data_IF_314853436282
#
_entry.id   IF_314853436282
#
_cell.length_a   1.000
_cell.length_b   1.000
_cell.length_c   1.000
_cell.angle_alpha   90.00
_cell.angle_beta   90.00
_cell.angle_gamma   90.00
#
_symmetry.space_group_name_H-M   'P 1'
#
loop_
_entity.id
_entity.type
_entity.pdbx_description
1 polymer ?
#
# COMPACT_ATOMS: atom_id res chain seq x y z
N UNK A 1 3.71 35.43 -23.86
CA UNK A 1 4.57 34.56 -23.62
C UNK A 1 4.29 33.13 -23.22
N UNK A 2 4.41 31.77 -23.83
CA UNK A 2 3.87 30.68 -23.05
C UNK A 2 5.36 30.00 -22.56
N UNK A 3 4.99 29.78 -21.39
CA UNK A 3 5.83 29.02 -20.83
C UNK A 3 6.87 27.64 -21.38
N UNK A 4 8.24 28.39 -21.45
CA UNK A 4 8.85 27.33 -22.58
C UNK A 4 9.01 26.04 -21.90
N UNK A 5 8.16 25.11 -21.85
CA UNK A 5 8.90 23.53 -21.09
C UNK A 5 9.68 23.39 -21.85
N UNK A 6 11.05 22.42 -21.15
CA UNK A 6 11.91 21.99 -21.59
C UNK A 6 12.06 20.19 -21.28
N UNK A 7 11.69 19.39 -22.49
CA UNK A 7 11.68 18.02 -22.23
C UNK A 7 12.82 17.66 -21.69
N UNK A 8 12.98 17.16 -20.16
CA UNK A 8 14.26 16.43 -19.73
C UNK A 8 14.30 14.48 -20.04
N UNK A 9 13.14 13.91 -19.91
CA UNK A 9 13.23 12.43 -20.74
C UNK A 9 11.94 12.09 -20.99
N UNK A 10 12.50 10.92 -21.26
CA UNK A 10 10.78 9.92 -22.06
C UNK A 10 10.61 9.36 -20.34
N UNK A 11 8.85 9.16 -20.16
CA UNK A 11 8.50 9.03 -19.04
C UNK A 11 8.03 7.49 -19.69
N UNK A 12 7.89 6.55 -19.01
CA UNK A 12 7.03 5.13 -18.92
C UNK A 12 6.64 4.30 -17.70
N UNK A 13 5.97 5.08 -17.52
CA UNK A 13 5.14 4.41 -16.02
C UNK A 13 3.71 3.42 -16.11
N UNK A 14 3.41 2.84 -15.23
CA UNK A 14 2.65 1.65 -15.17
C UNK A 14 1.64 1.86 -13.66
N UNK A 15 0.87 1.96 -13.65
CA UNK A 15 -0.07 1.73 -12.46
C UNK A 15 -1.46 1.92 -12.56
N UNK A 16 -2.54 1.63 -11.44
CA UNK A 16 -3.59 2.01 -11.22
C UNK A 16 -4.23 3.02 -11.81
N UNK A 17 -5.38 3.46 -12.74
CA UNK A 17 -6.14 4.57 -12.83
C UNK A 17 -7.04 4.95 -11.40
N UNK A 18 -6.64 5.88 -11.09
CA UNK A 18 -7.47 6.66 -9.44
C UNK A 18 -8.69 6.96 -10.34
N UNK A 19 -8.27 7.94 -11.62
CA UNK A 19 -9.59 8.40 -11.83
C UNK A 19 -8.69 10.12 -12.89
N UNK A 20 -9.98 10.44 -13.44
CA UNK A 20 -9.34 11.62 -14.07
C UNK A 20 -9.52 13.29 -12.98
N UNK A 21 -8.50 13.92 -13.70
CA UNK A 21 -8.85 15.44 -12.95
C UNK A 21 -9.10 16.62 -13.68
N UNK A 22 -10.33 16.84 -13.51
CA UNK A 22 -10.39 18.29 -14.34
C UNK A 22 -11.33 19.83 -13.72
N UNK A 23 -11.08 20.45 -14.12
CA UNK A 23 -11.58 21.85 -13.75
C UNK A 23 -13.49 22.16 -13.42
N UNK A 24 -14.15 21.19 -14.48
CA UNK A 24 -15.30 20.65 -14.85
C UNK A 24 -15.65 19.28 -14.90
N UNK A 25 -16.83 18.82 -14.81
CA UNK A 25 -17.06 17.34 -15.59
C UNK A 25 -17.36 17.10 -16.83
N UNK A 26 -16.39 16.26 -17.07
CA UNK A 26 -16.48 16.27 -18.47
C UNK A 26 -15.32 16.92 -19.56
N UNK A 27 -14.39 17.67 -18.76
CA UNK A 27 -13.49 18.31 -19.14
C UNK A 27 -12.11 17.78 -18.08
N UNK A 28 -11.83 16.81 -18.45
CA UNK A 28 -10.37 16.07 -17.59
C UNK A 28 -9.28 16.95 -18.33
N UNK A 29 -8.59 17.33 -17.65
CA UNK A 29 -6.85 17.84 -18.52
C UNK A 29 -5.91 16.49 -17.82
N UNK A 30 -5.68 15.98 -16.89
CA UNK A 30 -5.35 15.29 -15.92
C UNK A 30 -5.82 13.69 -15.52
N UNK A 31 -4.80 13.01 -15.72
CA UNK A 31 -4.57 11.44 -15.29
C UNK A 31 -4.48 11.38 -13.81
N UNK A 32 -4.69 10.49 -13.01
CA UNK A 32 -3.95 10.83 -11.68
C UNK A 32 -4.05 8.98 -11.87
N UNK A 33 -2.58 8.51 -11.24
CA UNK A 33 -2.13 7.32 -11.46
C UNK A 33 -1.39 6.79 -10.15
N UNK A 34 -1.75 5.58 -9.52
CA UNK A 34 -1.39 5.01 -8.40
C UNK A 34 -0.55 4.34 -8.51
N UNK A 35 1.03 4.13 -8.03
CA UNK A 35 2.56 3.56 -8.49
C UNK A 35 2.38 2.95 -6.88
N UNK A 36 3.41 2.51 -6.99
CA UNK A 36 4.42 1.52 -5.70
C UNK A 36 4.71 2.88 -4.75
N UNK A 37 4.87 4.53 -5.38
CA UNK A 37 5.89 5.28 -4.37
C UNK A 37 4.55 6.74 -3.94
N UNK A 38 3.50 6.05 -4.46
CA UNK A 38 2.09 7.23 -4.20
C UNK A 38 1.03 7.27 -5.30
N UNK A 39 1.14 8.19 -5.25
CA UNK A 39 -0.02 8.95 -7.28
C UNK A 39 0.80 10.10 -7.53
N UNK A 40 0.67 9.52 -8.70
CA UNK A 40 1.18 10.55 -9.92
C UNK A 40 0.13 11.60 -10.43
N UNK A 41 -0.15 12.73 -10.86
CA UNK A 41 -0.50 13.45 -11.92
C UNK A 41 0.05 13.33 -12.75
N UNK A 42 -0.47 12.65 -14.15
CA UNK A 42 0.02 13.01 -15.51
C UNK A 42 -1.32 14.00 -16.56
N UNK A 43 -0.62 14.81 -17.34
CA UNK A 43 -1.20 15.73 -17.95
C UNK A 43 -1.53 15.48 -19.53
N UNK A 44 -2.93 15.45 -20.00
CA UNK A 44 -3.64 14.75 -20.97
C UNK A 44 -3.72 15.89 -22.26
N UNK A 45 -2.81 15.74 -23.32
CA UNK A 45 -3.11 16.39 -24.41
C UNK A 45 -4.60 15.83 -24.85
N UNK A 46 -5.26 17.28 -25.94
CA UNK A 46 -7.13 17.17 -26.14
C UNK A 46 -6.71 15.53 -27.07
N UNK A 47 -5.85 15.47 -27.61
CA UNK A 47 -6.48 14.30 -28.61
C UNK A 47 -6.58 12.95 -28.32
N UNK A 48 -5.33 12.42 -27.03
CA UNK A 48 -5.40 11.55 -26.26
C UNK A 48 -7.02 11.84 -24.90
N UNK A 49 -7.55 12.56 -25.03
CA UNK A 49 -8.98 12.56 -24.17
C UNK A 49 -10.04 11.72 -24.68
N UNK A 50 -9.76 12.12 -25.63
CA UNK A 50 -10.62 11.63 -26.92
C UNK A 50 -10.87 10.13 -27.13
N UNK A 51 -9.52 9.60 -26.77
CA UNK A 51 -9.58 8.50 -26.69
C UNK A 51 -9.51 7.16 -25.49
N UNK A 52 -9.75 8.21 -24.46
CA UNK A 52 -9.17 7.37 -23.03
C UNK A 52 -10.78 7.26 -22.18
N UNK A 53 -11.96 7.52 -22.72
CA UNK A 53 -13.33 7.42 -22.46
C UNK A 53 -13.57 5.92 -22.19
N UNK A 54 -12.54 4.94 -22.47
CA UNK A 54 -13.15 3.74 -22.33
C UNK A 54 -12.54 3.09 -20.92
N UNK A 55 -11.86 3.57 -20.03
CA UNK A 55 -10.74 3.66 -19.13
C UNK A 55 -12.05 4.00 -17.85
N UNK A 56 -11.37 2.48 -16.88
CA UNK A 56 -12.47 3.20 -15.91
C UNK A 56 -11.25 2.93 -14.65
N UNK A 57 -12.23 3.73 -13.66
CA UNK A 57 -10.55 3.66 -12.33
C UNK A 57 -10.69 2.50 -11.79
N UNK A 58 -9.42 1.84 -11.50
CA UNK A 58 -9.00 0.52 -10.94
C UNK A 58 -8.30 -0.09 -12.11
N UNK A 59 -8.68 0.29 -13.29
CA UNK A 59 -7.97 -0.11 -14.58
C UNK A 59 -5.97 -0.29 -14.58
N UNK A 60 -5.23 -1.36 -14.79
CA UNK A 60 -4.30 -1.41 -14.80
C UNK A 60 -4.00 -0.57 -16.37
N UNK A 61 -2.91 0.55 -16.22
CA UNK A 61 -2.75 0.80 -17.53
C UNK A 61 -0.83 1.69 -17.66
N UNK A 62 -0.71 1.27 -18.89
CA UNK A 62 0.26 1.85 -19.55
C UNK A 62 0.58 3.57 -20.00
N UNK A 63 1.63 3.87 -19.30
CA UNK A 63 1.49 5.69 -19.81
C UNK A 63 2.65 6.38 -19.76
N UNK A 64 2.71 6.23 -21.46
CA UNK A 64 4.18 6.80 -21.88
C UNK A 64 3.76 8.24 -22.45
N UNK A 65 5.39 9.17 -21.94
CA UNK A 65 4.75 10.67 -22.12
C UNK A 65 6.45 11.13 -21.62
N UNK A 66 6.55 12.50 -21.73
CA UNK A 66 7.59 12.84 -21.52
C UNK A 66 7.58 13.61 -20.03
N UNK A 67 8.43 13.82 -19.01
CA UNK A 67 9.06 14.93 -18.05
C UNK A 67 9.70 16.02 -18.81
N UNK A 68 8.59 17.29 -18.27
CA UNK A 68 9.12 18.78 -18.67
C UNK A 68 9.44 19.32 -17.88
N UNK A 69 10.58 20.44 -17.84
CA UNK A 69 10.63 21.21 -16.90
C UNK A 69 10.44 22.53 -16.69
N UNK A 70 9.76 23.22 -16.23
CA UNK A 70 9.62 25.00 -16.33
C UNK A 70 11.45 25.38 -16.22
N UNK A 71 11.98 25.92 -16.97
CA UNK A 71 13.46 26.62 -16.35
C UNK A 71 13.44 27.44 -15.19
N UNK A 72 12.26 28.46 -15.26
CA UNK A 72 12.15 29.52 -14.52
C UNK A 72 11.70 29.14 -13.31
N UNK A 73 10.78 28.10 -13.02
CA UNK A 73 10.24 27.59 -11.74
C UNK A 73 10.84 26.77 -11.21
N UNK A 74 11.70 25.90 -12.00
CA UNK A 74 12.29 24.12 -11.29
C UNK A 74 10.88 23.51 -11.61
N UNK A 75 9.81 23.53 -11.97
CA UNK A 75 8.60 22.58 -12.13
C UNK A 75 8.34 21.56 -13.28
N UNK A 76 8.49 20.06 -12.52
CA UNK A 76 8.09 19.52 -13.85
C UNK A 76 7.20 18.77 -13.98
N UNK A 77 6.20 18.62 -15.02
CA UNK A 77 5.17 18.19 -15.49
C UNK A 77 5.63 17.06 -16.58
N UNK A 78 4.15 16.38 -16.16
CA UNK A 78 4.20 14.94 -17.07
C UNK A 78 3.21 15.32 -17.99
N UNK A 79 3.87 14.83 -19.05
CA UNK A 79 3.08 14.99 -19.76
C UNK A 79 2.85 13.82 -21.11
N UNK A 80 1.18 12.86 -21.21
CA UNK A 80 1.56 11.51 -21.55
C UNK A 80 1.41 12.07 -23.25
N UNK A 81 1.94 10.78 -23.93
CA UNK A 81 1.33 11.07 -25.45
C UNK A 81 0.87 9.90 -25.72
N UNK A 82 0.97 8.78 -25.20
CA UNK A 82 0.37 7.70 -24.99
C UNK A 82 -0.22 7.41 -23.62
N UNK A 83 -1.57 6.49 -23.69
CA UNK A 83 -2.12 5.89 -22.84
C UNK A 83 -2.52 4.12 -23.44
N UNK A 84 -1.81 2.88 -22.64
CA UNK A 84 -2.70 1.80 -22.89
C UNK A 84 -3.35 1.06 -21.54
N UNK A 85 -4.54 0.79 -22.41
CA UNK A 85 -4.87 -0.32 -21.31
C UNK A 85 -4.05 -1.87 -21.56
N UNK A 86 -3.57 -2.39 -20.28
CA UNK A 86 -2.83 -3.29 -20.09
C UNK A 86 -4.35 -4.92 -20.01
N UNK A 87 -5.07 -4.13 -20.06
CA UNK A 87 -6.36 -5.58 -19.79
C UNK A 87 -6.62 -5.59 -18.12
N UNK A 88 -7.87 -5.79 -18.05
CA UNK A 88 -8.21 -6.05 -16.26
C UNK A 88 -7.18 -6.78 -16.00
N UNK A 89 -6.04 -6.47 -15.10
CA UNK A 89 -6.07 -7.62 -13.86
C UNK A 89 -7.26 -7.35 -12.95
N UNK A 90 -8.14 -8.57 -12.95
CA UNK A 90 -9.12 -8.47 -11.89
C UNK A 90 -8.10 -7.81 -10.70
N UNK A 91 -8.64 -7.02 -10.28
CA UNK A 91 -7.89 -6.16 -8.76
C UNK A 91 -7.11 -7.59 -8.19
N UNK A 92 -5.61 -7.92 -8.52
CA UNK A 92 -5.31 -9.01 -7.01
C UNK A 92 -5.70 -7.78 -5.54
N UNK A 93 -6.84 -8.17 -5.49
CA UNK A 93 -7.24 -8.73 -4.18
C UNK A 93 -6.03 -9.12 -3.16
N UNK A 94 -5.67 -8.17 -2.70
CA UNK A 94 -4.04 -8.71 -2.87
C UNK A 94 -3.95 -9.92 -1.96
N UNK A 95 -3.54 -10.91 -2.72
CA UNK A 95 -4.34 -12.12 -1.63
C UNK A 95 -3.51 -12.34 -1.05
N UNK A 96 -4.67 -12.17 0.23
CA UNK A 96 -3.96 -11.38 1.45
C UNK A 96 -2.93 -11.63 1.85
N UNK A 97 -1.96 -10.91 1.81
CA UNK A 97 -0.26 -11.35 1.65
C UNK A 97 -0.14 -11.82 3.31
N UNK A 98 0.01 -13.18 3.45
CA UNK A 98 -1.01 -14.40 4.24
C UNK A 98 -0.49 -13.31 5.53
N UNK A 99 -1.38 -12.76 6.23
CA UNK A 99 -1.14 -11.02 7.29
C UNK A 99 -0.69 -12.30 8.05
N UNK A 100 0.37 -12.08 8.83
CA UNK A 100 1.27 -12.53 9.46
C UNK A 100 -0.09 -12.40 11.01
N UNK A 101 -0.50 -13.51 11.33
CA UNK A 101 -1.28 -13.21 12.68
C UNK A 101 -1.01 -13.45 13.85
N UNK A 102 -1.13 -12.51 14.92
CA UNK A 102 -0.83 -12.46 16.44
C UNK A 102 -1.84 -12.86 16.80
N UNK A 103 -2.35 -13.91 17.64
CA UNK A 103 -3.32 -14.30 18.25
C UNK A 103 -3.06 -14.16 20.19
N UNK A 104 -3.71 -13.20 20.58
CA UNK A 104 -3.75 -12.80 21.81
C UNK A 104 -4.58 -13.21 22.90
N UNK A 105 -4.57 -14.34 23.76
CA UNK A 105 -5.67 -14.62 24.72
C UNK A 105 -6.25 -13.34 25.54
N UNK A 106 -7.08 -12.77 25.16
CA UNK A 106 -7.55 -11.55 26.36
C UNK A 106 -8.62 -12.48 27.44
N UNK A 107 -8.68 -13.99 27.46
CA UNK A 107 -9.38 -14.29 29.16
C UNK A 107 -8.95 -14.06 30.56
N UNK A 108 -9.87 -13.75 31.44
CA UNK A 108 -9.20 -13.55 32.43
C UNK A 108 -7.47 -13.83 33.44
N UNK A 109 -7.66 -15.41 33.06
CA UNK A 109 -6.29 -15.76 33.27
C UNK A 109 -5.31 -15.69 32.65
N UNK A 110 -5.11 -14.93 31.82
CA UNK A 110 -3.98 -14.35 31.14
C UNK A 110 -3.97 -13.07 31.08
N UNK A 111 -5.19 -11.97 31.17
CA UNK A 111 -5.34 -10.71 31.72
C UNK A 111 -4.48 -10.35 32.81
N UNK A 112 -4.79 -11.28 33.80
CA UNK A 112 -4.38 -10.95 35.30
C UNK A 112 -3.01 -11.29 35.32
N UNK A 113 -1.91 -11.82 34.25
CA UNK A 113 -0.63 -12.47 34.51
C UNK A 113 -0.23 -11.59 33.20
N UNK A 114 -0.40 -10.58 33.07
CA UNK A 114 0.81 -9.41 32.37
C UNK A 114 -0.29 -8.76 30.97
N UNK A 115 -1.82 -9.51 30.27
CA UNK A 115 -2.02 -10.26 28.82
C UNK A 115 -1.98 -8.40 28.52
N UNK A 116 -2.23 -7.61 29.67
CA UNK A 116 -2.61 -5.98 29.16
C UNK A 116 -1.42 -5.04 28.58
N UNK A 117 0.00 -6.10 29.33
CA UNK A 117 1.16 -5.60 29.52
C UNK A 117 1.31 -5.89 27.75
N UNK A 118 1.34 -7.29 27.73
CA UNK A 118 2.18 -7.89 26.85
C UNK A 118 1.55 -7.35 25.21
N UNK A 119 -0.25 -6.93 25.40
CA UNK A 119 -0.71 -6.73 24.25
C UNK A 119 -0.13 -4.67 23.85
N UNK A 120 0.00 -4.14 25.26
CA UNK A 120 1.04 -2.95 24.63
C UNK A 120 2.09 -2.61 24.40
N UNK A 121 2.67 -3.68 24.95
CA UNK A 121 4.30 -3.56 24.34
C UNK A 121 4.28 -4.34 22.67
N UNK A 122 3.68 -5.15 22.40
CA UNK A 122 3.87 -5.82 21.25
C UNK A 122 3.03 -5.14 20.13
N UNK A 123 2.02 -3.80 20.78
CA UNK A 123 1.42 -2.86 19.42
C UNK A 123 2.89 -1.96 19.61
N UNK A 124 3.38 -1.52 20.26
CA UNK A 124 4.85 -0.37 20.89
C UNK A 124 5.76 -0.93 19.39
N UNK A 125 6.28 -2.00 19.64
CA UNK A 125 7.08 -2.59 19.05
C UNK A 125 6.47 -3.32 17.36
N UNK A 126 5.91 -3.35 17.31
CA UNK A 126 5.53 -3.65 15.75
C UNK A 126 4.96 -2.29 15.04
N UNK A 127 4.87 -0.89 15.83
CA UNK A 127 5.00 -0.11 16.04
C UNK A 127 6.23 1.02 15.44
N UNK A 128 6.84 0.87 16.26
CA UNK A 128 8.20 0.88 16.46
C UNK A 128 9.51 0.43 15.12
N UNK A 129 8.91 -0.60 15.05
CA UNK A 129 9.38 -1.10 13.20
C UNK A 129 8.92 -1.02 12.23
N UNK A 130 7.71 -0.30 12.34
CA UNK A 130 7.04 -0.35 10.81
C UNK A 130 6.25 -1.46 10.26
N UNK A 131 6.14 -2.57 11.16
CA UNK A 131 6.02 -3.73 10.95
C UNK A 131 3.74 -3.77 11.14
N UNK A 132 3.32 -2.98 12.11
CA UNK A 132 1.66 -2.95 12.56
C UNK A 132 0.99 -3.17 10.99
N UNK A 133 1.25 -2.71 10.25
CA UNK A 133 0.17 -2.36 8.78
C UNK A 133 0.44 -3.73 8.16
N UNK A 134 1.40 -4.85 8.54
CA UNK A 134 1.43 -5.75 7.68
C UNK A 134 1.77 -7.04 8.39
N UNK A 135 0.27 -7.09 9.82
CA UNK A 135 0.43 -8.01 10.37
C UNK A 135 -0.88 -7.84 11.05
N UNK A 136 -1.89 -8.42 11.24
CA UNK A 136 -3.14 -8.74 12.01
C UNK A 136 -3.14 -9.21 13.43
N UNK A 137 -3.30 -8.09 14.09
CA UNK A 137 -3.22 -8.70 15.81
C UNK A 137 -4.98 -8.77 15.99
N UNK A 138 -5.10 -10.29 16.35
CA UNK A 138 -6.69 -11.20 16.84
C UNK A 138 -6.61 -11.10 18.26
N UNK A 139 -7.46 -11.00 18.79
CA UNK A 139 -8.19 -10.83 20.30
C UNK A 139 -8.88 -12.01 20.22
N UNK A 140 -8.13 -13.26 21.31
CA UNK A 140 -8.79 -14.75 21.14
C UNK A 140 -9.57 -15.05 22.40
N UNK A 141 -10.38 -15.82 22.65
CA UNK A 141 -10.83 -16.87 23.79
C UNK A 141 -9.75 -17.61 24.21
N UNK A 142 -9.46 -18.62 25.17
CA UNK A 142 -9.04 -19.24 25.88
C UNK A 142 -8.23 -20.32 25.13
N UNK A 143 -6.93 -20.23 24.89
CA UNK A 143 -6.01 -21.48 24.28
C UNK A 143 -5.70 -22.41 25.36
N UNK A 144 -6.27 -22.93 26.19
CA UNK A 144 -6.36 -23.88 27.01
C UNK A 144 -4.68 -24.04 27.56
N UNK A 145 -4.13 -23.16 27.38
CA UNK A 145 -2.58 -23.10 27.97
C UNK A 145 -2.06 -21.95 29.45
N UNK A 146 -2.69 -21.87 30.10
CA UNK A 146 -2.56 -21.19 31.27
C UNK A 146 -1.57 -20.80 31.98
N UNK A 147 -0.74 -22.14 31.94
CA UNK A 147 0.46 -22.35 32.38
C UNK A 147 1.57 -21.79 31.86
N UNK A 148 1.31 -21.17 30.70
CA UNK A 148 1.97 -20.16 30.00
C UNK A 148 1.76 -18.38 29.53
N UNK A 149 0.83 -18.51 30.28
CA UNK A 149 0.28 -17.09 30.20
C UNK A 149 1.39 -16.04 30.68
N UNK A 150 1.08 -15.13 30.71
CA UNK A 150 0.25 -14.44 29.07
C UNK A 150 0.40 -15.41 27.61
N UNK A 151 -0.34 -15.45 27.23
CA UNK A 151 -0.43 -16.33 25.88
C UNK A 151 -0.88 -15.58 24.67
N UNK A 152 0.42 -16.05 23.46
CA UNK A 152 0.37 -15.04 22.70
C UNK A 152 0.84 -16.25 21.67
N UNK A 153 0.23 -15.83 20.31
CA UNK A 153 0.60 -17.21 19.47
C UNK A 153 0.87 -16.25 18.10
N UNK A 154 2.34 -16.29 17.50
CA UNK A 154 2.09 -15.63 15.84
C UNK A 154 2.00 -16.84 15.17
N UNK A 155 1.67 -17.03 14.12
CA UNK A 155 0.72 -17.70 12.57
C UNK A 155 1.59 -16.89 11.61
N UNK A 156 2.53 -17.50 10.92
CA UNK A 156 3.44 -17.11 9.75
C UNK A 156 2.99 -18.84 8.30
N UNK A 157 1.62 -18.46 8.12
CA UNK A 157 1.65 -19.20 7.22
C UNK A 157 0.78 -20.69 7.54
N UNK A 158 1.65 -21.57 7.43
CA UNK A 158 1.35 -23.43 7.99
C UNK A 158 2.36 -23.05 9.53
N UNK A 159 3.18 -21.91 9.92
CA UNK A 159 4.16 -22.33 11.15
C UNK A 159 3.21 -21.56 12.09
N UNK A 160 2.93 -22.20 13.19
CA UNK A 160 2.79 -21.51 14.47
C UNK A 160 4.04 -21.26 15.41
N UNK A 161 4.31 -20.23 16.09
CA UNK A 161 5.17 -20.23 17.63
C UNK A 161 4.36 -19.64 18.59
N UNK A 162 4.55 -19.68 19.40
CA UNK A 162 4.00 -19.93 21.19
C UNK A 162 5.02 -19.54 22.02
N UNK A 163 4.44 -18.82 23.34
CA UNK A 163 5.31 -18.21 24.14
C UNK A 163 6.65 -17.63 23.53
N UNK A 164 6.35 -16.54 22.81
CA UNK A 164 7.50 -15.86 21.83
C UNK A 164 7.38 -14.20 22.88
N UNK A 165 8.30 -13.74 22.85
CA UNK A 165 8.43 -12.55 23.33
C UNK A 165 8.33 -11.58 22.21
N UNK A 166 7.32 -10.42 22.14
CA UNK A 166 7.22 -9.14 21.53
C UNK A 166 8.63 -8.38 20.37
N UNK A 167 9.81 -8.28 21.09
CA UNK A 167 10.80 -8.30 19.93
C UNK A 167 11.21 -9.22 18.77
N UNK A 168 10.77 -10.68 19.74
CA UNK A 168 11.35 -12.00 19.03
C UNK A 168 10.07 -12.42 18.03
N UNK A 169 9.04 -11.76 18.28
CA UNK A 169 8.18 -11.51 17.19
C UNK A 169 8.51 -10.40 15.62
N UNK A 170 8.48 -9.58 15.89
CA UNK A 170 9.22 -8.15 15.42
C UNK A 170 10.19 -9.05 14.23
N UNK A 171 11.69 -9.71 15.15
CA UNK A 171 12.27 -10.15 14.58
C UNK A 171 12.27 -11.33 13.07
N UNK A 172 11.12 -12.28 13.62
CA UNK A 172 10.76 -13.28 13.14
C UNK A 172 9.75 -12.30 11.45
N UNK A 173 9.05 -11.60 12.24
CA UNK A 173 8.49 -10.64 10.88
C UNK A 173 9.31 -10.07 9.77
N UNK A 174 10.05 -9.83 10.40
CA UNK A 174 11.16 -8.97 9.44
C UNK A 174 11.67 -10.08 9.01
N UNK A 175 12.10 -11.28 9.16
CA UNK A 175 13.36 -12.20 8.40
C UNK A 175 12.01 -12.48 7.23
N UNK A 176 10.71 -12.66 7.74
CA UNK A 176 9.24 -13.51 6.92
C UNK A 176 9.10 -12.05 5.62
N UNK A 177 9.04 -10.99 5.91
CA UNK A 177 8.81 -10.02 4.83
C UNK A 177 10.21 -9.81 4.11
N UNK A 178 11.23 -9.96 4.45
CA UNK A 178 12.59 -9.89 3.68
C UNK A 178 12.36 -11.10 2.45
#
# INVERSE_FOLDING_TARGET
MGDKYLTLSELNVEGQLLGFVGDEPGKYKYLQLAVPSGSVQVKLPKELRRSLTSLVPGEQIRVCGHSKLNPHTGKIKLKAYRVTSMGVCPIPDLPPQPKARIMVCQKSGCMKRGGKGLLSELEKTLCDRGLLDKVKIEHTGCQKCCGSAPNCVLQLGKKKYKNIHPDAIASLLENHFT
#
